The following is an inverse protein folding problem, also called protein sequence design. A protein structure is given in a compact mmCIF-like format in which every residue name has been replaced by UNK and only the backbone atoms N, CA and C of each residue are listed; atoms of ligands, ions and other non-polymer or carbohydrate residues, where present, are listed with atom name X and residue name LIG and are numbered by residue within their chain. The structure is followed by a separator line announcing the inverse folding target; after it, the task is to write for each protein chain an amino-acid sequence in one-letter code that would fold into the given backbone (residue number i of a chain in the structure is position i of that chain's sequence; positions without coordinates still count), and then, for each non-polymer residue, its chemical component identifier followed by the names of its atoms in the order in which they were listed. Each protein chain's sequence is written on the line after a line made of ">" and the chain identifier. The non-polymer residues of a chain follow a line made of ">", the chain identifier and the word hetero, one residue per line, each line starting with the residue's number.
data_IF_212486414073
#
_entry.id   IF_212486414073
#
_cell.length_a   1.000
_cell.length_b   1.000
_cell.length_c   1.000
_cell.angle_alpha   90.00
_cell.angle_beta   90.00
_cell.angle_gamma   90.00
#
_symmetry.space_group_name_H-M   'P 1'
#
loop_
_entity.id
_entity.type
_entity.pdbx_description
1 polymer ?
#
# COMPACT_ATOMS: atom_id res chain seq x y z
N UNK A 1 -37.04 -32.42 18.42
CA UNK A 1 -36.44 -31.84 17.36
C UNK A 1 -35.30 -31.82 16.61
N UNK A 2 -35.45 -32.34 15.65
CA UNK A 2 -33.54 -32.34 14.79
C UNK A 2 -33.11 -31.25 14.51
N UNK A 3 -32.78 -30.31 14.68
CA UNK A 3 -32.40 -29.20 13.85
C UNK A 3 -30.98 -29.85 12.54
N UNK A 4 -32.08 -30.14 11.41
CA UNK A 4 -31.31 -30.41 10.16
C UNK A 4 -29.84 -29.17 10.01
N UNK A 5 -28.35 -29.10 9.80
CA UNK A 5 -28.01 -28.11 9.62
C UNK A 5 -28.11 -28.43 8.06
N UNK A 6 -28.78 -28.00 6.91
CA UNK A 6 -28.96 -27.98 5.67
C UNK A 6 -27.32 -26.75 5.23
N UNK A 7 -26.65 -27.94 4.76
CA UNK A 7 -25.59 -26.91 4.24
C UNK A 7 -25.62 -26.48 2.63
N UNK A 8 -25.56 -25.09 2.83
CA UNK A 8 -26.13 -24.00 1.80
C UNK A 8 -24.51 -24.63 1.04
N UNK A 9 -24.37 -24.99 -0.22
CA UNK A 9 -23.32 -25.06 -1.15
C UNK A 9 -23.49 -23.46 -1.56
N UNK A 10 -22.55 -22.59 -1.14
CA UNK A 10 -21.94 -21.48 -1.88
C UNK A 10 -21.11 -21.37 -2.60
N UNK A 11 -21.73 -21.92 -3.95
CA UNK A 11 -21.39 -21.44 -5.36
C UNK A 11 -20.31 -20.25 -5.02
N UNK A 12 -19.42 -20.06 -4.23
CA UNK A 12 -18.13 -19.32 -4.20
C UNK A 12 -17.75 -18.80 -6.20
N UNK A 13 -18.20 -18.13 -6.95
CA UNK A 13 -17.57 -17.65 -7.69
C UNK A 13 -15.62 -17.31 -7.37
N UNK A 14 -14.84 -18.20 -7.78
CA UNK A 14 -13.66 -17.88 -7.67
C UNK A 14 -13.24 -17.22 -9.27
N UNK A 15 -12.75 -15.67 -8.76
CA UNK A 15 -12.11 -14.92 -9.38
C UNK A 15 -11.21 -15.61 -9.91
N UNK A 16 -10.44 -15.76 -10.63
CA UNK A 16 -9.26 -15.58 -11.10
C UNK A 16 -8.70 -14.18 -10.60
N UNK A 17 -7.71 -14.26 -10.40
CA UNK A 17 -6.26 -13.35 -9.90
C UNK A 17 -6.29 -12.46 -10.80
N UNK A 18 -7.68 -11.20 -11.18
CA UNK A 18 -7.28 -9.69 -11.18
C UNK A 18 -6.53 -9.18 -10.79
N UNK A 19 -5.31 -8.76 -10.65
CA UNK A 19 -4.58 -7.92 -11.19
C UNK A 19 -5.43 -6.41 -11.74
N UNK A 20 -5.96 -5.97 -10.66
CA UNK A 20 -5.84 -4.07 -11.28
C UNK A 20 -4.99 -3.67 -12.14
N UNK A 21 -4.87 -3.91 -13.24
CA UNK A 21 -3.99 -3.37 -13.66
C UNK A 21 -4.22 -1.75 -13.66
N UNK A 22 -2.90 -0.95 -13.47
CA UNK A 22 -2.58 0.45 -13.58
C UNK A 22 -3.15 1.09 -14.76
N UNK A 23 -3.08 0.32 -16.12
CA UNK A 23 -2.79 1.03 -17.27
C UNK A 23 -4.55 0.91 -17.70
N UNK A 24 -5.05 1.97 -17.72
CA UNK A 24 -6.47 1.95 -18.36
C UNK A 24 -6.58 1.83 -19.44
N UNK A 25 -7.07 0.42 -19.63
CA UNK A 25 -7.03 -0.37 -21.49
C UNK A 25 -8.78 -0.14 -21.40
N UNK A 26 -9.53 -0.04 -22.52
CA UNK A 26 -10.86 0.29 -22.38
C UNK A 26 -11.26 -2.01 -22.58
N UNK A 27 -11.74 -2.04 -21.33
CA UNK A 27 -12.44 -3.05 -20.67
C UNK A 27 -12.18 -3.11 -19.65
N UNK A 28 -11.36 -3.14 -18.72
CA UNK A 28 -11.27 -3.13 -17.63
C UNK A 28 -12.57 -2.72 -16.64
N UNK A 29 -12.48 -3.45 -15.40
CA UNK A 29 -13.69 -3.46 -14.45
C UNK A 29 -13.04 -2.18 -13.60
N UNK A 30 -14.60 -1.29 -13.79
CA UNK A 30 -14.64 0.22 -13.12
C UNK A 30 -14.79 -0.36 -11.41
N UNK A 31 -15.15 -1.57 -11.17
CA UNK A 31 -15.52 -1.85 -9.98
C UNK A 31 -15.67 -3.97 -9.11
N UNK A 32 -15.10 -3.83 -8.11
CA UNK A 32 -15.93 -5.04 -7.98
C UNK A 32 -16.80 -5.43 -6.93
N UNK A 33 -17.81 -6.65 -6.81
CA UNK A 33 -18.31 -6.81 -5.87
C UNK A 33 -17.54 -6.75 -4.77
N UNK A 34 -18.15 -6.44 -3.53
CA UNK A 34 -18.33 -6.14 -1.98
C UNK A 34 -18.33 -7.75 -1.96
N UNK A 35 -17.26 -7.86 -0.79
CA UNK A 35 -16.89 -9.75 -0.22
C UNK A 35 -17.06 -10.58 -1.59
N UNK A 36 -16.11 -10.01 -2.99
CA UNK A 36 -15.26 -10.86 -3.79
C UNK A 36 -13.93 -11.99 -2.73
N UNK A 37 -14.30 -12.81 -2.85
CA UNK A 37 -12.70 -13.63 -2.26
C UNK A 37 -11.89 -13.92 -3.43
N UNK A 38 -10.86 -13.69 -2.20
CA UNK A 38 -9.70 -14.29 -3.09
C UNK A 38 -8.99 -15.24 -2.41
N UNK A 39 -8.47 -16.25 -3.03
CA UNK A 39 -7.72 -17.81 -2.75
C UNK A 39 -6.35 -17.07 -1.46
N UNK A 40 -5.94 -17.59 -0.46
CA UNK A 40 -4.88 -17.50 0.30
C UNK A 40 -4.41 -18.79 0.88
N UNK A 41 -3.51 -19.33 1.37
CA UNK A 41 -2.65 -20.44 2.05
C UNK A 41 -3.41 -21.19 2.67
N UNK A 42 -4.06 -20.25 3.71
CA UNK A 42 -4.92 -20.67 4.52
C UNK A 42 -6.43 -21.12 4.66
N UNK A 43 -7.25 -20.74 2.74
CA UNK A 43 -8.30 -20.81 3.27
C UNK A 43 -8.81 -19.13 2.17
N UNK A 44 -9.78 -18.28 2.38
CA UNK A 44 -10.48 -17.76 1.75
C UNK A 44 -10.31 -15.76 2.27
N UNK A 45 -9.87 -15.15 2.16
CA UNK A 45 -10.19 -13.56 1.90
C UNK A 45 -10.94 -13.08 1.35
N UNK A 46 -11.59 -12.04 2.03
CA UNK A 46 -12.42 -11.35 1.25
C UNK A 46 -12.93 -9.68 2.09
N UNK A 47 -13.08 -8.70 1.03
CA UNK A 47 -12.83 -7.27 1.40
C UNK A 47 -14.78 -6.70 1.16
N UNK A 48 -15.19 -6.83 2.58
CA UNK A 48 -16.19 -5.96 2.64
C UNK A 48 -16.19 -4.30 2.42
N UNK A 49 -16.99 -3.86 1.27
CA UNK A 49 -17.09 -2.11 1.20
C UNK A 49 -18.52 -1.57 1.75
N UNK A 50 -18.46 -0.64 2.52
CA UNK A 50 -19.29 -0.33 3.13
C UNK A 50 -20.46 0.79 2.11
N UNK A 51 -19.84 0.77 1.19
CA UNK A 51 -20.60 1.37 0.25
C UNK A 51 -21.46 -0.29 -1.15
N UNK A 52 -21.08 -1.11 -0.91
CA UNK A 52 -22.08 -2.37 -1.29
C UNK A 52 -20.87 -2.46 -2.32
N UNK A 53 -19.70 -1.62 -3.01
CA UNK A 53 -19.17 -2.30 -3.96
C UNK A 53 -17.74 -1.41 -4.02
N UNK A 54 -16.28 -1.83 -4.60
CA UNK A 54 -15.22 -2.02 -4.60
C UNK A 54 -14.85 -0.90 -6.06
N UNK A 55 -15.06 0.55 -5.67
CA UNK A 55 -15.19 1.47 -6.62
C UNK A 55 -13.43 1.44 -7.30
N UNK A 56 -13.40 1.01 -8.80
CA UNK A 56 -11.62 1.18 -9.28
C UNK A 56 -11.23 2.24 -10.22
N UNK A 57 -11.97 3.29 -10.45
CA UNK A 57 -12.46 4.50 -10.95
C UNK A 57 -11.98 5.64 -10.32
N UNK A 58 -11.62 5.79 -9.01
CA UNK A 58 -11.03 6.43 -8.38
C UNK A 58 -10.22 7.32 -7.97
N UNK A 59 -10.15 8.54 -7.61
CA UNK A 59 -8.28 8.84 -7.92
C UNK A 59 -7.41 7.78 -6.78
N UNK A 60 -7.99 6.70 -5.99
CA UNK A 60 -6.71 5.70 -5.42
C UNK A 60 -6.26 4.82 -6.58
N UNK A 61 -7.16 4.65 -7.59
CA UNK A 61 -6.31 3.86 -8.70
C UNK A 61 -6.20 4.84 -9.80
N UNK A 62 -5.87 6.30 -9.82
CA UNK A 62 -5.39 7.30 -11.05
C UNK A 62 -4.15 7.13 -10.59
N UNK A 63 -3.32 7.07 -11.65
CA UNK A 63 -2.10 7.88 -11.40
C UNK A 63 -1.63 9.37 -11.86
N UNK A 64 -1.71 9.74 -10.14
CA UNK A 64 -1.70 11.09 -9.59
C UNK A 64 -0.62 11.56 -9.90
N UNK A 65 0.83 10.91 -10.01
CA UNK A 65 2.04 11.38 -10.02
C UNK A 65 2.36 10.94 -11.45
N UNK A 66 4.31 11.40 -11.34
CA UNK A 66 4.39 11.23 -13.02
C UNK A 66 5.13 9.91 -13.25
N UNK A 67 5.43 9.05 -12.41
CA UNK A 67 6.03 7.47 -12.94
C UNK A 67 4.89 6.34 -13.15
N UNK A 68 3.53 6.60 -12.99
CA UNK A 68 2.66 5.95 -13.58
C UNK A 68 1.98 5.54 -12.71
N UNK A 69 2.50 4.79 -11.69
CA UNK A 69 2.31 4.63 -10.22
C UNK A 69 0.63 4.95 -10.14
N UNK A 70 -0.23 4.56 -9.28
CA UNK A 70 -1.14 4.93 -8.35
C UNK A 70 -1.27 4.21 -7.08
N UNK A 71 -2.21 4.33 -5.79
CA UNK A 71 -2.09 3.53 -5.10
C UNK A 71 -2.67 2.19 -4.70
N UNK A 72 -3.57 1.57 -5.95
CA UNK A 72 -3.84 0.96 -6.47
C UNK A 72 -2.35 -0.35 -7.07
N UNK A 73 -1.05 0.43 -7.31
CA UNK A 73 -0.11 -0.51 -8.00
C UNK A 73 0.40 -1.12 -7.17
N UNK A 74 0.27 -0.91 -5.76
CA UNK A 74 0.87 -1.42 -4.23
C UNK A 74 -0.18 -2.08 -3.39
N UNK A 75 -1.54 -1.30 -3.59
CA UNK A 75 -2.68 -1.90 -2.86
C UNK A 75 -3.88 -2.62 -3.66
N UNK A 76 -3.64 -4.05 -3.28
CA UNK A 76 -4.28 -4.73 -4.21
C UNK A 76 -5.77 -5.65 -3.65
N UNK A 77 -6.50 -5.42 -3.83
CA UNK A 77 -7.56 -6.27 -3.26
C UNK A 77 -7.26 -7.76 -3.24
N UNK A 78 -6.39 -8.40 -3.71
CA UNK A 78 -6.39 -9.86 -3.33
C UNK A 78 -4.57 -10.16 -2.74
N UNK A 79 -4.45 -9.44 -2.39
CA UNK A 79 -2.83 -9.30 -1.66
C UNK A 79 -3.41 -8.61 -0.10
N UNK A 80 -5.15 -8.36 -0.31
CA UNK A 80 -4.89 -7.94 1.58
C UNK A 80 -4.89 -6.32 1.19
N UNK A 81 -4.70 -5.54 0.11
CA UNK A 81 -4.33 -4.32 0.54
C UNK A 81 -2.86 -3.64 0.32
N UNK A 82 -2.42 -4.57 0.44
CA UNK A 82 -0.93 -4.23 0.73
C UNK A 82 -0.61 -4.96 -0.75
N UNK A 83 1.06 -5.99 -0.61
CA UNK A 83 1.92 -6.12 -1.67
C UNK A 83 2.42 -7.69 -1.11
N UNK A 84 2.49 -8.43 -1.92
CA UNK A 84 2.93 -9.95 -1.50
C UNK A 84 3.73 -10.44 -2.30
N UNK A 85 5.09 -11.07 -2.35
CA UNK A 85 5.81 -11.72 -3.33
C UNK A 85 5.64 -12.06 -4.44
N UNK A 86 4.54 -13.09 -3.87
CA UNK A 86 4.17 -14.09 -5.32
C UNK A 86 3.55 -13.18 -6.39
N UNK A 87 2.68 -12.60 -6.06
CA UNK A 87 1.98 -11.78 -6.55
C UNK A 87 3.23 -10.59 -7.68
N UNK A 88 3.95 -10.02 -6.47
CA UNK A 88 4.97 -9.14 -7.14
C UNK A 88 5.99 -10.01 -8.35
N UNK A 89 6.29 -11.27 -8.38
CA UNK A 89 7.19 -11.92 -9.07
C UNK A 89 6.16 -12.03 -10.23
N UNK A 90 5.16 -12.44 -10.15
CA UNK A 90 4.22 -12.74 -10.91
C UNK A 90 4.08 -11.43 -11.94
N UNK A 91 3.88 -10.57 -11.71
CA UNK A 91 3.96 -9.04 -12.37
C UNK A 91 5.22 -8.60 -12.78
N UNK A 92 6.04 -9.30 -12.41
CA UNK A 92 7.25 -8.88 -13.01
C UNK A 92 8.21 -9.83 -14.15
N UNK A 93 7.30 -11.19 -14.13
CA UNK A 93 7.70 -12.04 -14.92
C UNK A 93 6.64 -11.57 -16.09
N UNK A 94 5.57 -11.31 -15.96
CA UNK A 94 4.77 -10.71 -16.90
C UNK A 94 5.06 -9.36 -17.84
N UNK A 95 5.60 -8.58 -17.27
CA UNK A 95 6.01 -6.93 -17.52
C UNK A 95 7.40 -6.99 -18.25
N UNK A 96 8.17 -8.15 -17.60
CA UNK A 96 9.79 -7.85 -17.66
C UNK A 96 9.84 -7.09 -16.26
N UNK A 97 9.44 -6.72 -15.48
CA UNK A 97 9.95 -5.67 -14.86
C UNK A 97 9.80 -4.11 -14.64
N UNK A 98 8.43 -4.30 -16.01
CA UNK A 98 8.52 -2.58 -16.62
C UNK A 98 6.94 -2.08 -15.62
N UNK A 99 6.28 -3.05 -15.05
CA UNK A 99 5.30 -2.68 -14.33
C UNK A 99 5.05 -1.20 -13.14
N UNK A 100 4.08 -0.57 -13.14
CA UNK A 100 4.19 0.45 -12.62
C UNK A 100 4.98 0.61 -10.94
N UNK A 101 4.99 -0.72 -10.22
CA UNK A 101 5.12 -1.08 -8.99
C UNK A 101 6.76 -1.09 -9.20
N UNK A 102 7.46 -1.37 -10.26
CA UNK A 102 8.72 -1.42 -10.49
C UNK A 102 9.25 0.23 -10.99
N UNK A 103 10.15 0.61 -10.03
CA UNK A 103 10.30 1.88 -9.89
C UNK A 103 12.01 2.50 -9.19
N UNK A 104 12.88 2.96 -9.61
CA UNK A 104 13.75 3.16 -9.26
C UNK A 104 14.32 4.41 -7.50
N UNK A 105 13.06 4.93 -7.45
CA UNK A 105 12.80 5.80 -6.70
C UNK A 105 12.98 5.09 -5.27
N UNK A 106 12.23 4.05 -4.86
CA UNK A 106 11.83 3.47 -3.83
C UNK A 106 11.72 1.82 -4.16
N UNK A 107 11.24 1.43 -5.64
CA UNK A 107 10.88 0.06 -5.46
C UNK A 107 12.17 -0.47 -5.85
N UNK A 108 13.58 -0.25 -6.23
CA UNK A 108 14.72 -0.98 -6.14
C UNK A 108 14.82 -0.47 -4.84
N UNK A 109 16.27 -1.13 -4.88
CA UNK A 109 17.23 -1.44 -3.56
C UNK A 109 18.23 0.06 -3.64
N UNK A 110 18.29 0.13 -4.54
CA UNK A 110 18.55 1.71 -4.44
C UNK A 110 18.25 2.42 -5.59
N UNK A 111 18.48 3.82 -5.81
CA UNK A 111 17.82 5.03 -6.80
C UNK A 111 18.87 4.76 -7.82
N UNK A 112 20.18 4.23 -7.89
CA UNK A 112 21.04 3.85 -8.90
C UNK A 112 21.38 2.51 -9.53
N UNK A 113 20.50 2.02 -8.92
CA UNK A 113 20.34 0.93 -10.06
C UNK A 113 19.71 0.56 -11.08
N UNK A 114 21.03 -0.53 -11.60
CA UNK A 114 20.88 -0.50 -13.18
C UNK A 114 19.39 -1.38 -13.58
N UNK A 115 18.40 -0.84 -14.57
CA UNK A 115 17.87 -1.47 -14.65
C UNK A 115 17.47 -1.50 -16.12
N UNK A 116 18.79 -1.50 -17.38
CA UNK A 116 18.67 -1.64 -18.78
C UNK A 116 17.91 -3.18 -18.81
N UNK A 117 18.19 -3.99 -18.41
CA UNK A 117 17.64 -5.05 -18.51
C UNK A 117 17.01 -5.83 -18.10
N UNK A 118 16.62 -6.88 -18.68
CA UNK A 118 15.11 -7.75 -17.26
C UNK A 118 16.00 -8.22 -16.53
N UNK A 119 17.32 -8.86 -16.64
CA UNK A 119 18.04 -9.44 -15.54
C UNK A 119 18.72 -8.32 -14.84
N UNK A 120 19.56 -7.16 -14.99
CA UNK A 120 19.71 -6.09 -13.98
C UNK A 120 18.51 -5.46 -13.61
N UNK A 121 17.08 -5.63 -13.75
CA UNK A 121 16.01 -5.27 -13.39
C UNK A 121 15.57 -6.22 -11.88
N UNK A 122 15.76 -7.92 -12.25
CA UNK A 122 15.57 -8.49 -11.19
C UNK A 122 16.46 -8.50 -10.13
N UNK A 123 17.83 -8.04 -10.15
CA UNK A 123 18.68 -7.92 -9.38
C UNK A 123 18.26 -6.04 -8.66
N UNK A 124 17.97 -5.35 -9.41
CA UNK A 124 17.60 -3.68 -8.87
C UNK A 124 16.52 -3.85 -8.07
N UNK A 125 15.43 -4.73 -8.33
CA UNK A 125 14.11 -5.10 -7.43
C UNK A 125 13.81 -6.18 -6.37
N UNK A 126 15.14 -6.91 -6.41
CA UNK A 126 15.28 -7.96 -5.27
C UNK A 126 15.12 -8.06 -3.90
N UNK A 127 14.76 -6.70 -3.54
CA UNK A 127 13.96 -6.54 -1.96
C UNK A 127 12.29 -6.52 -2.24
N UNK A 128 12.06 -6.06 -3.36
CA UNK A 128 10.75 -6.32 -3.76
C UNK A 128 10.08 -7.23 -3.92
N UNK A 129 10.85 -7.80 -4.89
CA UNK A 129 10.89 -9.28 -5.87
C UNK A 129 10.60 -10.40 -4.19
N UNK A 130 11.55 -10.77 -3.42
CA UNK A 130 11.50 -11.66 -2.32
C UNK A 130 10.64 -11.17 -1.56
N UNK A 131 10.93 -9.96 -0.80
CA UNK A 131 10.12 -9.36 1.00
C UNK A 131 9.31 -8.61 0.71
N UNK A 132 8.79 -8.20 -0.55
CA UNK A 132 7.75 -7.46 -0.67
C UNK A 132 7.83 -5.96 0.03
N UNK A 133 9.40 -5.71 0.24
CA UNK A 133 9.95 -4.35 0.73
C UNK A 133 10.45 -3.60 -0.64
N UNK A 134 9.80 -2.22 0.08
CA UNK A 134 10.33 -0.80 -0.78
C UNK A 134 10.97 -0.04 -0.08
N UNK A 135 12.21 0.64 -0.21
CA UNK A 135 13.33 1.18 -0.46
C UNK A 135 12.40 2.70 0.38
N UNK A 136 12.75 3.05 1.68
CA UNK A 136 12.66 4.26 2.38
C UNK A 136 14.04 5.05 2.63
N UNK A 137 14.30 6.33 2.05
CA UNK A 137 15.71 6.61 2.41
C UNK A 137 15.14 7.89 3.46
N UNK A 138 16.08 7.74 4.31
CA UNK A 138 15.70 8.62 5.77
C UNK A 138 16.78 9.39 6.23
N UNK A 139 17.29 10.25 6.09
CA UNK A 139 18.14 11.08 6.19
C UNK A 139 18.65 11.40 7.37
N UNK A 140 19.33 11.75 8.17
CA UNK A 140 19.92 11.85 9.86
C UNK A 140 18.85 13.06 10.30
N UNK A 141 18.28 12.89 11.56
CA UNK A 141 17.71 13.84 12.03
C UNK A 141 18.78 15.06 12.21
N UNK A 142 18.06 16.16 12.44
CA UNK A 142 18.47 17.99 12.47
C UNK A 142 19.87 17.45 14.47
N UNK A 143 19.45 16.98 14.58
CA UNK A 143 20.05 16.33 16.11
C UNK A 143 20.43 15.13 16.47
N UNK A 144 21.30 14.52 15.84
CA UNK A 144 21.54 13.57 15.96
C UNK A 144 21.83 12.64 17.02
N UNK A 145 21.41 11.96 18.06
CA UNK A 145 22.29 11.12 19.53
C UNK A 145 23.04 10.04 19.25
N UNK A 146 23.63 9.86 17.60
CA UNK A 146 23.68 9.07 16.99
C UNK A 146 24.81 9.44 16.27
N UNK A 147 25.85 9.19 15.46
CA UNK A 147 26.90 8.89 14.26
C UNK A 147 27.08 7.86 13.62
N UNK A 148 26.87 8.28 12.02
CA UNK A 148 27.23 7.02 11.00
C UNK A 148 29.00 6.77 11.31
N UNK A 149 29.53 5.90 11.71
CA UNK A 149 31.03 6.19 11.69
C UNK A 149 31.28 5.00 10.31
N UNK A 150 30.33 4.09 10.06
CA UNK A 150 30.75 3.40 8.96
C UNK A 150 29.69 2.69 7.76
N UNK A 151 29.56 2.47 7.13
CA UNK A 151 28.72 1.65 5.91
C UNK A 151 28.91 0.42 5.62
N UNK A 152 28.08 -0.36 5.75
CA UNK A 152 28.44 -1.80 4.78
C UNK A 152 26.89 -2.16 4.31
N UNK A 153 26.83 -1.48 2.93
CA UNK A 153 25.68 -1.47 2.10
C UNK A 153 26.10 -2.35 1.00
N UNK A 154 24.84 -3.58 0.85
CA UNK A 154 25.43 -4.65 -0.19
C UNK A 154 25.02 -3.49 -1.63
N UNK A 155 23.66 -2.56 -1.87
CA UNK A 155 23.13 -1.89 -2.79
C UNK A 155 23.84 -0.71 -2.94
N UNK A 156 25.14 -0.27 -1.95
CA UNK A 156 25.94 1.33 -2.24
C UNK A 156 25.22 2.12 -2.44
N UNK A 157 24.00 2.54 -1.93
CA UNK A 157 23.80 3.87 -1.19
C UNK A 157 23.39 4.68 -0.14
N UNK A 158 22.87 3.83 1.11
CA UNK A 158 23.04 4.78 2.59
C UNK A 158 24.41 5.02 2.38
N UNK A 159 24.34 5.86 3.40
CA UNK A 159 25.65 6.84 3.49
C UNK A 159 24.88 8.04 4.98
N UNK A 160 25.49 8.57 5.54
CA UNK A 160 25.51 9.18 6.42
C UNK A 160 24.29 10.60 6.55
N UNK A 161 24.24 10.68 5.21
CA UNK A 161 23.31 11.56 4.15
C UNK A 161 21.80 11.32 4.40
N UNK A 162 22.05 9.43 3.86
CA UNK A 162 21.15 8.87 3.61
C UNK A 162 21.05 8.05 3.84
N UNK A 163 20.32 6.61 4.90
CA UNK A 163 19.82 5.73 5.44
C UNK A 163 18.61 5.18 4.36
N UNK A 164 19.65 3.88 4.09
CA UNK A 164 18.19 2.75 2.87
C UNK A 164 17.58 2.03 4.00
N UNK A 165 16.35 2.64 4.22
CA UNK A 165 15.13 1.15 5.40
C UNK A 165 14.49 0.22 4.12
N UNK A 166 14.02 -0.60 4.29
CA UNK A 166 13.39 -1.28 3.32
C UNK A 166 12.11 -2.01 4.74
N UNK A 167 11.02 -1.29 4.42
CA UNK A 167 8.99 -1.41 4.47
C UNK A 167 8.68 -1.98 3.65
N UNK A 168 7.85 -3.07 4.25
CA UNK A 168 6.42 -3.06 3.35
C UNK A 168 5.08 -2.36 3.49
N UNK A 169 4.88 -1.62 2.33
CA UNK A 169 3.51 -0.68 2.30
C UNK A 169 2.49 -1.57 3.14
N UNK A 170 2.00 -0.70 4.30
CA UNK A 170 0.61 -1.17 5.17
C UNK A 170 -0.50 -1.55 4.60
N UNK A 171 -1.19 -2.26 4.89
CA UNK A 171 -2.51 -2.30 4.29
C UNK A 171 -3.17 -0.90 4.41
N UNK A 172 -3.99 -0.62 3.22
CA UNK A 172 -4.79 0.40 2.98
C UNK A 172 -6.65 0.03 3.59
N UNK A 173 -6.62 -1.18 4.40
CA UNK A 173 -8.08 -1.90 4.48
C UNK A 173 -8.30 -1.87 6.04
N UNK A 174 -9.12 -1.71 6.74
CA UNK A 174 -9.34 -1.66 8.25
C UNK A 174 -9.08 -0.34 8.51
N UNK A 175 -8.77 0.67 7.89
CA UNK A 175 -8.34 1.87 8.77
C UNK A 175 -9.29 2.93 9.51
N UNK A 176 -10.26 2.51 9.65
CA UNK A 176 -11.16 3.08 10.59
C UNK A 176 -11.04 2.66 12.28
N UNK A 177 -10.53 1.56 12.36
CA UNK A 177 -10.24 0.90 13.61
C UNK A 177 -8.40 1.42 14.07
N UNK A 178 -7.72 2.49 13.36
CA UNK A 178 -6.65 2.62 13.53
C UNK A 178 -6.96 3.89 14.66
N UNK A 179 -6.30 3.78 15.66
CA UNK A 179 -5.34 5.03 16.66
C UNK A 179 -4.30 5.78 16.46
N UNK A 180 -3.78 5.16 15.35
CA UNK A 180 -2.09 5.78 14.88
C UNK A 180 -1.87 5.37 13.65
N UNK A 181 -1.86 6.22 12.79
CA UNK A 181 -1.47 6.20 11.04
C UNK A 181 0.08 5.78 10.88
N UNK A 182 0.97 4.54 10.46
CA UNK A 182 1.98 4.17 9.81
C UNK A 182 1.80 3.14 11.26
N UNK A 183 2.68 2.13 11.35
CA UNK A 183 3.25 1.37 12.44
C UNK A 183 4.05 2.02 13.60
N UNK A 184 4.80 3.01 13.08
CA UNK A 184 5.56 4.02 14.24
C UNK A 184 5.10 5.34 14.30
N UNK A 185 3.98 5.89 14.01
CA UNK A 185 3.24 6.83 14.03
C UNK A 185 3.76 7.83 13.65
N UNK A 186 4.28 7.86 12.74
CA UNK A 186 4.75 9.01 11.88
C UNK A 186 3.89 9.99 11.13
N UNK A 187 2.45 9.36 10.72
CA UNK A 187 1.65 9.99 10.09
C UNK A 187 0.16 10.76 11.25
N UNK A 188 0.81 10.07 12.45
CA UNK A 188 -0.17 10.84 13.71
C UNK A 188 0.10 12.26 14.17
N UNK A 189 -0.30 13.22 14.04
CA UNK A 189 0.03 14.23 14.28
C UNK A 189 -0.15 14.68 15.55
N UNK A 190 0.39 15.84 16.25
CA UNK A 190 -0.27 16.62 17.75
C UNK A 190 -0.98 17.53 17.48
N UNK A 191 -2.21 18.10 17.60
CA UNK A 191 -3.57 18.85 17.88
C UNK A 191 -4.02 19.35 18.98
N UNK A 192 -3.06 20.19 19.60
CA UNK A 192 -3.43 20.73 21.09
C UNK A 192 -4.83 20.92 21.57
N UNK A 193 -5.85 21.56 20.43
CA UNK A 193 -7.01 21.77 19.79
C UNK A 193 -8.18 20.55 19.74
N UNK A 194 -7.48 19.36 19.39
CA UNK A 194 -8.00 18.42 19.03
C UNK A 194 -9.05 17.64 20.56
N UNK A 195 -10.09 17.26 20.43
CA UNK A 195 -10.49 16.18 21.46
C UNK A 195 -9.74 14.72 21.62
N UNK A 196 -9.12 14.12 20.42
CA UNK A 196 -8.57 13.17 20.61
C UNK A 196 -7.62 13.41 21.17
N UNK A 197 -7.28 13.00 22.88
CA UNK A 197 -6.26 12.74 23.73
C UNK A 197 -6.11 11.73 24.34
N UNK A 198 -4.89 11.46 24.49
CA UNK A 198 -4.55 10.51 25.70
C UNK A 198 -5.36 10.52 26.80
N UNK A 199 -6.04 9.44 27.51
CA UNK A 199 -6.87 9.17 28.82
C UNK A 199 -6.19 9.79 29.99
N UNK A 200 -6.22 11.00 30.22
CA UNK A 200 -6.02 11.43 31.66
C UNK A 200 -4.37 12.03 31.27
N UNK A 201 -4.32 13.01 29.99
CA UNK A 201 -3.43 13.91 29.65
C UNK A 201 -3.65 14.81 29.06
N UNK A 202 -2.49 16.03 28.61
CA UNK A 202 -3.24 17.24 27.80
C UNK A 202 -2.63 17.00 26.27
N UNK A 203 -1.88 15.26 25.78
CA UNK A 203 -1.14 15.21 24.45
C UNK A 203 -2.95 14.89 23.95
N UNK A 204 -3.26 15.36 22.59
CA UNK A 204 -3.89 15.20 21.83
C UNK A 204 -3.86 15.39 20.23
N UNK A 205 -4.16 14.39 18.97
CA UNK A 205 -3.91 14.18 18.37
C UNK A 205 -5.02 14.57 16.65
N UNK A 206 -4.29 15.04 15.74
CA UNK A 206 -5.06 15.30 14.96
C UNK A 206 -6.21 14.41 14.74
N UNK A 207 -7.55 14.58 14.31
CA UNK A 207 -8.37 13.47 13.43
C UNK A 207 -7.69 12.25 12.67
N UNK A 208 -7.71 11.19 12.61
CA UNK A 208 -7.48 10.07 11.70
C UNK A 208 -7.83 10.52 10.06
N UNK A 209 -8.73 11.29 9.71
CA UNK A 209 -9.27 11.78 8.58
C UNK A 209 -8.02 12.44 8.11
N UNK A 210 -7.31 13.54 9.18
CA UNK A 210 -6.45 14.36 8.64
C UNK A 210 -4.97 13.25 8.65
N UNK A 211 -4.81 12.77 9.32
CA UNK A 211 -3.88 11.81 9.29
C UNK A 211 -3.58 10.90 7.74
N UNK A 212 -4.77 10.64 7.39
CA UNK A 212 -4.63 9.91 6.50
C UNK A 212 -4.79 10.58 5.02
N UNK A 213 -5.13 12.11 4.95
CA UNK A 213 -5.25 13.05 3.91
C UNK A 213 -3.59 13.52 3.65
N UNK A 214 -3.06 13.05 5.01
CA UNK A 214 -1.76 13.84 4.61
C UNK A 214 -0.67 12.86 4.36
N UNK A 215 -1.21 11.55 4.69
CA UNK A 215 -0.55 10.37 4.67
C UNK A 215 -0.46 10.48 2.49
N UNK A 216 -1.51 10.22 1.97
CA UNK A 216 -2.17 10.03 1.12
C UNK A 216 -1.55 11.16 0.02
N UNK A 217 -1.54 11.89 0.36
CA UNK A 217 0.27 13.15 -0.23
C UNK A 217 1.63 12.55 -0.35
N UNK A 218 1.71 12.75 1.33
CA UNK A 218 2.87 12.43 1.56
C UNK A 218 3.56 11.07 0.74
N UNK A 219 3.05 10.26 0.32
CA UNK A 219 2.35 9.01 -0.52
C UNK A 219 2.09 9.05 -2.07
N UNK A 220 1.58 10.22 -2.33
CA UNK A 220 1.69 10.37 -3.71
C UNK A 220 3.02 11.19 -4.59
N UNK A 221 3.57 12.48 -3.58
CA UNK A 221 4.99 12.98 -3.62
C UNK A 221 5.68 12.45 -3.99
N UNK A 222 6.14 11.00 -2.93
CA UNK A 222 6.99 10.14 -2.38
C UNK A 222 6.98 9.14 -3.55
N UNK A 223 6.24 8.40 -3.38
CA UNK A 223 5.92 7.12 -4.07
C UNK A 223 5.54 6.90 -5.77
N UNK A 224 4.57 8.29 -5.92
CA UNK A 224 4.15 8.30 -7.70
C UNK A 224 5.26 9.69 -7.74
N UNK A 225 6.34 10.14 -7.18
CA UNK A 225 6.55 11.27 -7.92
C UNK A 225 6.06 12.45 -8.28
N UNK A 226 4.78 12.56 -7.52
CA UNK A 226 3.86 13.73 -8.05
C UNK A 226 4.73 14.91 -7.86
N UNK A 227 4.76 16.10 -8.94
CA UNK A 227 5.00 17.47 -8.33
C UNK A 227 4.58 18.47 -7.92
N UNK A 228 3.34 18.01 -7.39
CA UNK A 228 2.28 19.12 -6.76
C UNK A 228 1.85 18.04 -6.06
N UNK A 229 1.00 18.84 -4.73
CA UNK A 229 0.46 17.69 -3.84
C UNK A 229 -1.04 17.65 -4.75
N UNK A 230 -1.93 16.28 -4.25
CA UNK A 230 -2.99 16.32 -4.01
C UNK A 230 -4.13 17.01 -3.91
N UNK A 231 -4.91 17.69 -4.96
CA UNK A 231 -6.11 18.58 -4.46
C UNK A 231 -6.94 18.14 -3.40
N UNK A 232 -7.34 19.32 -2.73
CA UNK A 232 -8.44 18.53 -1.33
C UNK A 232 -9.53 17.47 -1.88
N UNK A 233 -10.01 17.94 -2.92
CA UNK A 233 -10.93 16.80 -3.48
C UNK A 233 -10.10 15.75 -3.37
N UNK A 234 -9.41 15.42 -4.26
CA UNK A 234 -8.81 14.31 -4.26
C UNK A 234 -8.58 13.38 -2.78
N UNK A 235 -7.51 14.07 -1.98
CA UNK A 235 -7.45 13.61 -0.58
C UNK A 235 -8.48 12.80 0.17
N UNK A 236 -10.09 13.96 -0.11
CA UNK A 236 -11.03 13.60 0.56
C UNK A 236 -11.76 12.00 0.00
N UNK A 237 -11.61 12.29 -1.37
CA UNK A 237 -12.15 10.97 -2.30
C UNK A 237 -11.48 9.70 -1.72
N UNK A 238 -9.86 9.77 -1.62
CA UNK A 238 -9.23 8.65 -0.82
C UNK A 238 -9.29 8.44 -0.02
N UNK A 239 -9.55 9.33 1.25
CA UNK A 239 -9.76 8.57 2.70
C UNK A 239 -11.46 8.20 2.68
N UNK A 240 -12.19 8.79 1.84
CA UNK A 240 -13.51 8.19 2.09
C UNK A 240 -13.17 7.07 1.29
N UNK A 241 -12.62 6.87 0.27
CA UNK A 241 -12.84 4.90 -0.69
C UNK A 241 -12.01 4.39 0.96
N UNK A 242 -11.31 4.30 1.39
CA UNK A 242 -9.83 3.44 2.58
C UNK A 242 -11.08 3.25 3.60
N UNK A 243 -12.14 4.53 4.24
CA UNK A 243 -12.69 4.32 5.25
C UNK A 243 -13.88 3.43 5.29
N UNK A 244 -14.08 3.08 3.49
CA UNK A 244 -15.19 1.92 3.77
C UNK A 244 -14.32 0.54 3.39
N UNK A 245 -13.56 0.24 3.29
CA UNK A 245 -12.77 -1.33 3.45
C UNK A 245 -12.59 -1.86 4.41
N UNK A 246 -12.75 -2.92 4.80
CA UNK A 246 -13.26 -3.97 5.91
C UNK A 246 -12.28 -5.07 5.28
N UNK A 247 -11.40 -5.92 5.71
CA UNK A 247 -10.78 -6.96 5.20
C UNK A 247 -10.90 -8.40 6.06
N UNK A 248 -11.09 -9.29 5.99
CA UNK A 248 -10.82 -10.35 6.87
C UNK A 248 -10.82 -12.10 6.22
N UNK A 249 -10.21 -12.84 6.64
CA UNK A 249 -10.43 -14.15 6.34
C UNK A 249 -12.11 -15.05 6.07
N UNK A 250 -12.79 -15.29 5.34
CA UNK A 250 -13.97 -15.52 5.46
C UNK A 250 -14.26 -16.82 5.31
N UNK A 251 -13.11 -18.24 5.47
CA UNK A 251 -13.44 -19.01 5.16
C UNK A 251 -11.84 -19.63 5.94
N UNK A 252 -11.72 -20.60 6.30
CA UNK A 252 -10.50 -21.27 6.82
C UNK A 252 -10.55 -22.95 6.50
N UNK A 253 -9.56 -23.56 5.39
CA UNK A 253 -9.54 -24.37 4.99
C UNK A 253 -8.61 -26.05 5.88
#
# INVERSE_FOLDING_TARGET
>A
MKYALTRRHVSAALAGFFAVSAAGHAGEATFLPSMLSFPNPTGLAATYSATGKIRLDGPFFQSLGSNGRSCGSCHQPGDGWTVIPSHIRERFETSGGLDPIFRINDGSNSPLADVSTVDARRNAYSMLLNKGLIRVGIGMPPDPEFEVIAVDDPYGYASAAELSLFRRPLPSTNLKFLSTVMLDGRETFKDPISQDCIVGTTTCFASLHFDLAHQSNAATTGHAQAANELTTEQREAIVAFEMTLFTAQVFDA
#
